data_IF_313622682990
#
_entry.id   IF_313622682990
#
_cell.length_a   1.000
_cell.length_b   1.000
_cell.length_c   1.000
_cell.angle_alpha   90.00
_cell.angle_beta   90.00
_cell.angle_gamma   90.00
#
_symmetry.space_group_name_H-M   'P 1'
#
loop_
_entity.id
_entity.type
_entity.pdbx_description
1 polymer ?
#
# COMPACT_ATOMS: atom_id res chain seq x y z
N UNK A 1 50.87 -6.76 13.62
CA UNK A 1 50.58 -8.71 14.01
C UNK A 1 49.06 -8.74 14.91
N UNK A 2 49.58 -8.55 16.03
CA UNK A 2 48.08 -8.86 16.62
C UNK A 2 46.62 -8.53 16.43
N UNK A 3 46.97 -6.95 16.14
CA UNK A 3 45.52 -6.15 15.83
C UNK A 3 45.40 -6.28 14.32
N UNK A 4 46.06 -6.96 13.11
CA UNK A 4 45.29 -7.43 11.84
C UNK A 4 44.90 -8.87 11.96
N UNK A 5 45.31 -9.64 12.72
CA UNK A 5 44.55 -11.04 12.89
C UNK A 5 42.99 -10.51 13.95
N UNK A 6 43.13 -9.19 14.92
CA UNK A 6 41.90 -8.99 15.37
C UNK A 6 40.54 -8.45 14.40
N UNK A 7 41.77 -7.50 13.57
CA UNK A 7 40.39 -6.72 12.36
C UNK A 7 40.15 -8.37 11.50
N UNK A 8 40.98 -8.89 10.54
CA UNK A 8 40.74 -9.54 9.71
C UNK A 8 39.69 -10.46 10.34
N UNK A 9 39.55 -11.15 11.50
CA UNK A 9 39.00 -11.82 12.66
C UNK A 9 37.25 -11.17 12.58
N UNK A 10 37.39 -9.70 12.60
CA UNK A 10 35.98 -9.21 13.03
C UNK A 10 35.20 -8.93 11.99
N UNK A 11 36.00 -8.81 10.64
CA UNK A 11 35.91 -8.64 9.46
C UNK A 11 35.59 -10.07 8.95
N UNK A 12 35.66 -10.95 9.05
CA UNK A 12 35.36 -12.08 8.67
C UNK A 12 33.64 -12.62 9.51
N UNK A 13 33.76 -12.45 10.83
CA UNK A 13 32.29 -12.28 11.19
C UNK A 13 31.48 -11.33 11.05
N UNK A 14 31.42 -10.28 10.77
CA UNK A 14 30.91 -9.51 10.33
C UNK A 14 30.24 -9.99 8.75
N UNK A 15 31.31 -10.37 8.08
CA UNK A 15 30.77 -10.68 6.91
C UNK A 15 30.21 -12.19 6.99
N UNK A 16 30.30 -13.15 7.90
CA UNK A 16 29.56 -14.42 8.21
C UNK A 16 27.99 -13.70 8.86
N UNK A 17 27.77 -13.00 9.41
CA UNK A 17 26.58 -12.35 10.56
C UNK A 17 25.66 -11.95 8.86
N UNK A 18 26.26 -10.86 7.97
CA UNK A 18 25.57 -10.64 6.80
C UNK A 18 24.91 -11.75 6.06
N UNK A 19 25.49 -12.86 5.80
CA UNK A 19 24.94 -14.13 5.09
C UNK A 19 24.18 -14.81 5.61
N UNK A 20 24.12 -14.76 7.10
CA UNK A 20 23.04 -15.35 7.74
C UNK A 20 21.93 -14.31 7.96
N UNK A 21 21.74 -12.95 8.18
CA UNK A 21 20.56 -11.97 7.91
C UNK A 21 20.05 -12.09 6.84
N UNK A 22 20.73 -11.64 5.58
CA UNK A 22 20.16 -12.19 4.22
C UNK A 22 19.86 -13.17 4.20
N UNK A 23 20.34 -14.43 4.52
CA UNK A 23 19.50 -15.76 4.52
C UNK A 23 18.32 -15.89 5.50
N UNK A 24 17.97 -15.12 6.12
CA UNK A 24 17.03 -15.13 7.33
C UNK A 24 15.65 -14.41 6.40
N UNK A 25 16.12 -13.26 6.48
CA UNK A 25 15.61 -12.65 5.46
C UNK A 25 14.89 -13.48 4.17
N UNK A 26 15.24 -13.79 3.16
CA UNK A 26 15.05 -14.28 1.96
C UNK A 26 13.83 -16.04 2.81
N UNK A 27 14.48 -16.04 3.72
CA UNK A 27 13.45 -17.61 3.72
C UNK A 27 12.62 -17.21 4.62
N UNK A 28 12.18 -15.95 5.38
CA UNK A 28 11.10 -15.15 6.07
C UNK A 28 9.76 -14.40 4.88
N UNK A 29 10.29 -13.55 4.04
CA UNK A 29 9.65 -13.54 2.54
C UNK A 29 9.40 -14.56 2.14
N UNK A 30 9.67 -15.97 1.96
CA UNK A 30 9.21 -17.34 1.70
C UNK A 30 8.78 -17.95 2.38
N UNK A 31 8.32 -17.27 3.29
CA UNK A 31 6.85 -17.89 4.29
C UNK A 31 7.11 -18.75 5.75
N UNK A 32 8.71 -18.61 5.87
CA UNK A 32 9.17 -19.68 6.19
C UNK A 32 8.83 -19.55 8.08
N UNK A 33 7.66 -17.72 8.32
CA UNK A 33 7.41 -17.80 9.63
C UNK A 33 6.65 -18.81 10.41
N UNK A 34 6.08 -19.76 9.92
CA UNK A 34 5.33 -20.72 10.42
C UNK A 34 6.67 -21.85 11.47
N UNK A 35 7.76 -22.03 10.33
CA UNK A 35 8.80 -22.73 11.18
C UNK A 35 9.09 -21.74 12.22
N UNK A 36 8.91 -20.79 12.62
CA UNK A 36 9.56 -20.02 13.84
C UNK A 36 8.88 -20.77 15.03
N UNK A 37 7.99 -21.28 15.14
CA UNK A 37 8.09 -22.30 15.64
C UNK A 37 9.03 -23.39 16.17
N UNK A 38 9.89 -23.97 15.27
CA UNK A 38 11.43 -24.48 14.91
C UNK A 38 12.62 -23.47 15.96
N UNK A 39 11.96 -22.29 15.92
CA UNK A 39 12.74 -21.32 16.52
C UNK A 39 13.52 -21.45 18.37
N UNK A 40 12.06 -22.45 18.40
CA UNK A 40 11.78 -22.73 19.78
C UNK A 40 13.09 -23.65 20.30
N UNK A 41 13.69 -24.17 19.51
CA UNK A 41 14.98 -25.50 19.81
C UNK A 41 16.30 -24.25 19.19
N UNK A 42 16.39 -22.98 18.59
CA UNK A 42 17.64 -22.03 18.47
C UNK A 42 17.97 -21.51 20.02
N UNK A 43 19.37 -21.26 19.97
CA UNK A 43 19.89 -20.92 20.91
C UNK A 43 19.34 -19.16 21.31
N UNK A 44 18.82 -18.71 22.19
CA UNK A 44 18.47 -17.71 22.37
C UNK A 44 19.06 -16.11 21.37
N UNK A 45 20.24 -15.98 21.36
CA UNK A 45 20.86 -14.94 20.46
C UNK A 45 20.41 -15.24 18.75
N UNK A 46 20.41 -16.62 18.20
CA UNK A 46 19.70 -16.79 17.59
C UNK A 46 18.50 -16.50 17.00
N UNK A 47 17.44 -16.85 18.02
CA UNK A 47 16.08 -16.48 17.83
C UNK A 47 15.80 -15.14 18.14
N UNK A 48 16.40 -14.30 18.37
CA UNK A 48 16.88 -12.65 19.23
C UNK A 48 16.67 -12.24 17.36
N UNK A 49 17.94 -12.66 16.90
CA UNK A 49 18.24 -12.47 15.31
C UNK A 49 17.41 -12.44 14.22
N UNK A 50 16.73 -13.87 14.49
CA UNK A 50 15.44 -13.93 13.54
C UNK A 50 14.57 -13.27 13.84
N UNK A 51 13.92 -12.81 14.97
CA UNK A 51 12.55 -11.94 15.32
C UNK A 51 12.98 -10.07 14.87
N UNK A 52 14.59 -9.89 15.24
CA UNK A 52 15.15 -8.47 14.78
C UNK A 52 15.00 -8.59 13.03
N UNK A 53 15.31 -9.39 12.24
CA UNK A 53 15.41 -9.74 10.60
C UNK A 53 13.66 -9.64 10.15
N UNK A 54 12.51 -10.47 11.01
CA UNK A 54 11.61 -10.60 10.78
C UNK A 54 10.38 -9.00 10.70
N UNK A 55 11.08 -8.47 12.18
CA UNK A 55 10.11 -6.87 11.96
C UNK A 55 10.95 -5.90 10.89
N UNK A 56 12.02 -6.35 10.51
CA UNK A 56 12.55 -5.65 9.44
C UNK A 56 12.10 -6.09 7.80
N UNK A 57 11.65 -6.74 7.78
CA UNK A 57 10.79 -7.40 6.38
C UNK A 57 9.50 -6.85 6.80
N UNK A 58 8.88 -6.52 7.78
CA UNK A 58 7.73 -6.75 8.13
C UNK A 58 7.66 -5.05 8.30
N UNK A 59 9.29 -4.27 8.95
CA UNK A 59 8.86 -2.73 8.17
C UNK A 59 9.19 -2.16 6.96
N UNK A 60 9.56 -3.23 5.91
CA UNK A 60 10.46 -2.95 4.57
C UNK A 60 8.69 -2.20 3.55
N UNK A 61 7.56 -3.47 4.34
CA UNK A 61 6.85 -3.68 3.95
C UNK A 61 5.74 -2.33 3.43
N UNK A 62 5.48 -1.15 4.05
CA UNK A 62 5.06 -0.15 4.04
C UNK A 62 5.43 0.58 2.34
N UNK A 63 7.07 0.79 2.54
CA UNK A 63 7.60 1.21 1.19
C UNK A 63 7.29 0.38 0.13
N UNK A 64 7.15 -1.10 0.01
CA UNK A 64 6.67 -1.98 -0.94
C UNK A 64 5.50 -1.85 -1.59
N UNK A 65 4.75 -1.73 -0.66
CA UNK A 65 3.29 -1.54 -0.88
C UNK A 65 3.01 0.38 -1.70
N UNK A 66 3.78 1.02 -1.45
CA UNK A 66 3.29 2.60 -1.42
C UNK A 66 3.99 2.45 -3.15
N UNK A 67 5.40 1.35 -3.18
CA UNK A 67 5.93 1.43 -4.72
C UNK A 67 5.57 1.02 -5.52
N UNK A 68 4.52 -0.39 -5.25
CA UNK A 68 3.96 -0.86 -6.12
C UNK A 68 2.36 -0.81 -6.48
N UNK A 69 1.95 0.38 -5.32
CA UNK A 69 0.60 1.09 -6.49
C UNK A 69 1.02 2.19 -6.73
N UNK A 70 2.85 2.89 -6.67
CA UNK A 70 3.09 4.13 -7.45
C UNK A 70 3.26 3.66 -9.29
N UNK A 71 3.84 2.21 -8.92
CA UNK A 71 4.28 1.80 -10.52
C UNK A 71 2.78 1.94 -11.27
N UNK A 72 1.65 0.97 -10.45
CA UNK A 72 0.69 0.54 -11.07
C UNK A 72 -0.20 1.47 -11.49
N UNK A 73 0.19 3.10 -10.82
CA UNK A 73 -0.80 4.28 -11.26
C UNK A 73 -0.06 4.93 -12.38
N UNK A 74 1.52 4.33 -12.27
CA UNK A 74 2.18 5.78 -13.21
C UNK A 74 1.64 5.74 -14.69
N UNK A 75 1.31 4.91 -15.16
CA UNK A 75 0.67 5.24 -16.74
C UNK A 75 -0.11 6.23 -16.50
N UNK A 76 -1.41 5.26 -15.66
CA UNK A 76 -2.41 6.34 -16.19
C UNK A 76 -1.63 8.26 -15.43
N UNK A 77 -1.04 8.32 -14.51
CA UNK A 77 -1.04 9.55 -13.84
C UNK A 77 -0.31 10.28 -15.44
N UNK A 78 0.45 9.46 -15.59
CA UNK A 78 1.49 10.29 -16.92
C UNK A 78 0.48 11.05 -18.08
N UNK A 79 -0.31 9.35 -18.30
CA UNK A 79 -1.36 9.63 -19.62
C UNK A 79 -2.19 11.05 -18.88
N UNK A 80 -2.83 10.99 -17.59
CA UNK A 80 -3.97 12.19 -17.30
C UNK A 80 -3.07 13.40 -17.23
N UNK A 81 -2.19 13.71 -17.04
CA UNK A 81 -0.88 14.46 -17.03
C UNK A 81 -0.84 15.16 -18.27
N UNK A 82 -0.94 14.05 -19.78
CA UNK A 82 -0.84 14.82 -21.01
C UNK A 82 -1.99 15.13 -21.46
N UNK A 83 -3.33 14.37 -21.07
CA UNK A 83 -4.43 14.65 -21.71
C UNK A 83 -5.03 16.15 -21.02
N UNK A 84 -5.31 16.15 -20.02
CA UNK A 84 -5.36 17.55 -18.97
C UNK A 84 -5.35 18.82 -19.59
N UNK A 85 -4.18 19.02 -19.99
CA UNK A 85 -4.05 20.25 -20.84
C UNK A 85 -4.52 20.47 -22.25
N UNK A 86 -4.62 19.23 -22.91
CA UNK A 86 -5.32 19.19 -24.19
C UNK A 86 -6.88 19.41 -24.29
N UNK A 87 -7.47 18.83 -23.23
CA UNK A 87 -8.37 19.11 -23.81
C UNK A 87 -9.42 20.54 -23.35
N UNK A 88 -8.68 21.43 -23.09
CA UNK A 88 -9.11 22.58 -22.85
C UNK A 88 -9.09 23.32 -24.62
N UNK A 89 -8.26 23.04 -25.08
CA UNK A 89 -7.76 23.52 -26.88
C UNK A 89 -8.07 22.82 -27.88
N UNK A 90 -8.94 21.21 -27.28
CA UNK A 90 -9.05 19.97 -28.53
C UNK A 90 -10.88 20.79 -29.28
N UNK A 91 -10.43 21.21 -30.30
CA UNK A 91 -11.36 21.96 -31.20
C UNK A 91 -13.27 21.53 -31.17
N UNK A 92 -14.11 21.74 -30.99
CA UNK A 92 -15.39 21.03 -30.85
C UNK A 92 -16.01 21.68 -31.73
N UNK A 93 -17.56 21.01 -32.15
CA UNK A 93 -18.23 21.97 -33.00
C UNK A 93 -19.70 21.70 -32.59
N UNK A 94 -20.20 22.66 -31.86
CA UNK A 94 -20.90 23.03 -30.97
C UNK A 94 -22.27 23.69 -31.78
N UNK A 95 -21.74 24.34 -32.99
CA UNK A 95 -22.93 25.11 -33.53
C UNK A 95 -23.81 24.01 -34.37
N UNK A 96 -25.01 24.97 -34.89
CA UNK A 96 -25.87 24.14 -35.38
C UNK A 96 -25.64 23.73 -36.99
N UNK A 97 -26.19 22.76 -37.63
CA UNK A 97 -25.79 22.63 -38.62
C UNK A 97 -26.62 23.41 -39.81
N UNK A 98 -26.01 23.82 -41.10
CA UNK A 98 -24.36 23.04 -41.58
C UNK A 98 -23.50 23.85 -41.71
N UNK A 99 -23.21 24.54 -40.60
CA UNK A 99 -21.79 25.54 -40.15
C UNK A 99 -21.39 25.22 -38.68
N UNK A 100 -20.70 24.39 -38.19
CA UNK A 100 -20.55 24.44 -36.65
C UNK A 100 -19.11 24.93 -36.63
N UNK A 101 -19.58 26.25 -35.81
CA UNK A 101 -18.67 26.86 -35.33
C UNK A 101 -17.67 26.41 -34.35
N UNK A 102 -16.43 26.40 -34.84
CA UNK A 102 -15.20 25.94 -33.70
C UNK A 102 -14.98 26.65 -32.63
N UNK A 103 -15.42 26.14 -31.40
CA UNK A 103 -15.04 26.62 -29.73
C UNK A 103 -14.12 25.97 -29.07
N UNK A 104 -13.80 26.19 -27.72
CA UNK A 104 -12.90 25.75 -27.43
C UNK A 104 -13.98 24.85 -25.98
N UNK A 105 -13.56 23.98 -25.40
CA UNK A 105 -14.29 23.20 -24.41
C UNK A 105 -14.27 24.14 -23.12
N UNK A 106 -15.49 24.65 -22.50
CA UNK A 106 -15.20 25.12 -21.26
C UNK A 106 -14.82 23.88 -20.15
N UNK A 107 -14.33 23.79 -19.42
CA UNK A 107 -14.58 22.98 -17.96
C UNK A 107 -14.20 23.85 -16.59
N UNK A 108 -15.17 23.65 -15.72
CA UNK A 108 -15.02 23.72 -14.42
C UNK A 108 -14.27 23.48 -14.11
N UNK A 109 -13.70 23.80 -12.51
CA UNK A 109 -12.51 23.83 -11.73
C UNK A 109 -12.56 22.21 -11.73
N UNK A 110 -11.13 21.46 -11.95
CA UNK A 110 -10.93 20.15 -11.47
C UNK A 110 -11.40 19.26 -12.70
N UNK A 111 -12.25 19.82 -13.55
CA UNK A 111 -13.32 19.10 -14.45
C UNK A 111 -11.73 18.34 -15.25
N UNK A 112 -11.41 19.40 -16.21
CA UNK A 112 -10.40 18.21 -17.14
C UNK A 112 -9.39 17.46 -16.35
N UNK A 113 -9.14 17.28 -15.29
CA UNK A 113 -8.07 16.55 -14.83
C UNK A 113 -9.11 15.72 -14.55
N UNK A 114 -10.48 15.57 -13.78
CA UNK A 114 -11.30 14.54 -13.66
C UNK A 114 -11.68 13.44 -15.22
N UNK A 115 -12.08 13.84 -16.00
CA UNK A 115 -12.30 13.81 -17.28
C UNK A 115 -10.57 13.34 -17.61
N UNK A 116 -9.36 13.31 -17.26
CA UNK A 116 -8.65 12.84 -18.00
C UNK A 116 -8.06 11.64 -17.19
N UNK A 117 -8.36 11.61 -15.70
CA UNK A 117 -8.25 10.70 -15.23
C UNK A 117 -8.97 9.50 -15.08
N UNK A 118 -10.21 9.60 -15.96
CA UNK A 118 -11.21 8.63 -16.36
C UNK A 118 -10.45 8.07 -17.54
N UNK A 119 -10.17 8.72 -18.73
CA UNK A 119 -9.73 8.59 -19.67
C UNK A 119 -8.44 7.89 -19.56
N UNK A 120 -7.75 8.18 -18.45
CA UNK A 120 -6.27 7.35 -18.39
C UNK A 120 -6.45 5.84 -17.58
N UNK A 121 -7.54 5.98 -16.70
CA UNK A 121 -7.92 4.76 -16.34
C UNK A 121 -7.76 3.04 -17.27
N UNK A 122 -7.62 3.51 -18.30
CA UNK A 122 -7.46 2.27 -19.37
C UNK A 122 -6.35 1.79 -19.10
N UNK A 123 -5.06 2.88 -18.87
CA UNK A 123 -3.38 2.33 -18.82
C UNK A 123 -3.13 1.77 -17.48
N UNK A 124 -3.23 2.02 -16.36
CA UNK A 124 -2.68 1.04 -15.47
C UNK A 124 -2.81 0.06 -15.55
N UNK A 125 -1.94 -0.77 -14.35
CA UNK A 125 -1.91 -1.43 -14.71
C UNK A 125 -1.40 -2.35 -13.36
N UNK A 126 -3.33 -3.07 -12.70
CA UNK A 126 -3.19 -3.48 -11.37
C UNK A 126 -2.32 -5.04 -11.03
N UNK A 127 -1.87 -6.03 -12.41
CA UNK A 127 -0.82 -7.19 -12.77
C UNK A 127 0.56 -6.78 -12.03
N UNK A 128 0.90 -5.03 -12.18
CA UNK A 128 2.69 -4.98 -11.83
C UNK A 128 2.04 -4.14 -10.59
N UNK A 129 1.59 -3.93 -9.80
CA UNK A 129 1.57 -3.97 -8.19
C UNK A 129 1.26 -5.44 -7.68
N UNK A 130 0.77 -6.23 -7.79
CA UNK A 130 0.57 -7.56 -7.29
C UNK A 130 2.18 -8.01 -7.68
N UNK A 131 2.72 -8.44 -8.93
CA UNK A 131 4.08 -9.11 -9.25
C UNK A 131 4.74 -8.22 -8.06
N UNK A 132 4.87 -7.00 -7.47
CA UNK A 132 5.88 -6.29 -6.82
C UNK A 132 5.78 -6.65 -5.65
N UNK A 133 4.16 -7.37 -5.12
CA UNK A 133 3.85 -7.90 -3.64
C UNK A 133 4.34 -9.40 -4.03
N UNK A 134 4.19 -10.03 -4.89
CA UNK A 134 4.66 -11.69 -4.95
C UNK A 134 6.30 -11.71 -5.09
N UNK A 135 7.10 -10.26 -5.34
CA UNK A 135 8.46 -10.74 -5.54
C UNK A 135 9.11 -10.43 -3.95
N UNK A 136 8.22 -9.44 -3.67
CA UNK A 136 8.63 -9.24 -1.43
C UNK A 136 7.96 -10.28 -0.86
N UNK A 137 6.91 -10.75 -0.87
CA UNK A 137 6.21 -11.81 -0.31
C UNK A 137 6.16 -12.86 -1.25
N UNK A 138 7.35 -14.02 -0.87
CA UNK A 138 7.41 -15.01 -2.41
C UNK A 138 6.22 -16.39 -1.62
N UNK A 139 6.26 -16.26 -0.62
CA UNK A 139 5.50 -18.07 -0.09
C UNK A 139 3.74 -17.35 -0.13
N UNK A 140 3.31 -18.47 -0.04
CA UNK A 140 1.54 -18.80 0.53
C UNK A 140 1.53 -17.98 1.76
N UNK A 141 1.39 -16.61 2.11
CA UNK A 141 1.06 -16.52 3.56
C UNK A 141 -0.25 -15.77 3.34
N UNK A 142 -1.10 -15.58 4.52
CA UNK A 142 -1.80 -14.93 4.92
C UNK A 142 -1.48 -13.50 4.83
N UNK A 143 -0.24 -12.46 5.67
CA UNK A 143 0.18 -11.95 5.14
C UNK A 143 -0.01 -11.65 3.43
N UNK A 144 0.80 -12.08 2.63
CA UNK A 144 0.50 -12.15 1.25
C UNK A 144 -0.52 -11.88 0.87
N UNK A 145 -1.89 -12.67 1.09
CA UNK A 145 -2.96 -12.67 0.36
C UNK A 145 -3.70 -11.35 0.88
N UNK A 146 -3.49 -11.24 1.92
CA UNK A 146 -3.87 -9.38 2.64
C UNK A 146 -3.66 -8.14 2.04
N UNK A 147 -2.26 -8.84 1.48
CA UNK A 147 -1.42 -7.60 1.00
C UNK A 147 -1.98 -7.53 -0.15
N UNK A 148 -1.92 -8.45 -1.05
CA UNK A 148 -2.65 -8.72 -2.49
C UNK A 148 -4.19 -7.95 -2.61
N UNK A 149 -4.73 -8.33 -1.57
CA UNK A 149 -6.53 -7.99 -1.60
C UNK A 149 -6.59 -6.78 -1.50
N UNK A 150 -5.34 -6.23 -0.61
CA UNK A 150 -5.87 -4.60 -0.05
C UNK A 150 -5.49 -3.80 -1.20
N UNK A 151 -4.40 -3.87 -1.84
CA UNK A 151 -3.21 -3.34 -2.77
C UNK A 151 -3.87 -3.15 -4.07
N UNK A 152 -4.75 -4.57 -4.62
CA UNK A 152 -5.59 -4.43 -6.05
C UNK A 152 -6.84 -3.97 -5.49
N UNK A 153 -7.14 -4.07 -4.69
CA UNK A 153 -8.77 -2.89 -4.47
C UNK A 153 -8.20 -1.77 -4.56
N UNK A 154 -7.54 -1.19 -3.64
CA UNK A 154 -6.78 -0.15 -3.74
C UNK A 154 -6.57 0.59 -4.76
N UNK A 155 -5.67 0.10 -5.69
CA UNK A 155 -5.18 0.40 -7.17
C UNK A 155 -6.15 0.61 -8.06
N UNK A 156 -7.63 -0.31 -7.97
CA UNK A 156 -9.01 -0.39 -8.53
C UNK A 156 -9.77 0.72 -8.24
N UNK A 157 -9.65 1.15 -7.08
CA UNK A 157 -10.57 2.44 -6.36
C UNK A 157 -9.97 3.79 -6.84
N UNK A 158 -8.61 4.06 -6.79
CA UNK A 158 -7.82 4.90 -6.96
C UNK A 158 -7.47 4.91 -8.65
N UNK A 159 -7.74 3.93 -9.44
CA UNK A 159 -7.83 4.25 -10.99
C UNK A 159 -9.38 4.41 -11.45
N UNK A 160 -10.42 3.73 -11.16
CA UNK A 160 -12.16 3.74 -11.51
C UNK A 160 -12.33 4.95 -10.96
N UNK A 161 -12.16 5.26 -9.41
CA UNK A 161 -13.04 5.62 -8.64
C UNK A 161 -12.77 7.13 -8.62
N UNK A 162 -11.90 7.57 -8.00
CA UNK A 162 -10.98 8.68 -7.69
C UNK A 162 -11.15 9.69 -8.69
N UNK A 163 -11.01 10.77 -8.52
CA UNK A 163 -11.64 12.27 -9.34
C UNK A 163 -10.06 12.49 -10.09
N UNK A 164 -9.33 12.10 -9.36
CA UNK A 164 -7.78 12.85 -9.90
C UNK A 164 -6.07 12.48 -9.00
N UNK A 165 -5.52 12.62 -9.40
CA UNK A 165 -4.47 12.08 -8.71
C UNK A 165 -4.06 12.58 -7.12
N UNK A 166 -4.62 14.17 -6.86
CA UNK A 166 -5.10 14.79 -6.10
C UNK A 166 -5.77 14.09 -4.72
N UNK A 167 -6.45 13.18 -5.24
CA UNK A 167 -7.61 12.78 -4.56
C UNK A 167 -6.92 11.31 -3.72
N UNK A 168 -6.18 10.57 -4.89
CA UNK A 168 -5.40 9.15 -4.69
C UNK A 168 -4.00 9.55 -3.72
N UNK A 169 -3.41 10.82 -4.00
CA UNK A 169 -2.27 11.12 -2.91
C UNK A 169 -2.77 11.45 -1.88
N UNK A 170 -3.92 12.32 -1.73
CA UNK A 170 -4.75 12.85 -0.55
C UNK A 170 -4.14 14.72 -0.28
N UNK A 171 -5.70 15.45 -0.09
CA UNK A 171 -5.07 16.77 0.45
C UNK A 171 -4.52 16.80 1.70
N UNK A 172 -3.93 18.24 2.08
CA UNK A 172 -3.77 18.07 3.06
C UNK A 172 -5.08 18.27 4.02
N UNK A 173 -4.96 18.06 5.01
CA UNK A 173 -6.06 17.78 6.37
C UNK A 173 -5.42 18.21 7.85
N UNK A 174 -6.01 18.38 8.78
CA UNK A 174 -5.78 18.50 10.06
C UNK A 174 -5.89 17.47 10.61
N UNK A 175 -5.48 16.79 11.06
CA UNK A 175 -5.42 15.19 11.87
C UNK A 175 -4.36 15.64 13.40
N UNK A 176 -5.11 15.53 14.31
CA UNK A 176 -4.33 15.43 15.85
C UNK A 176 -3.25 16.84 15.70
N UNK A 177 -4.01 17.79 15.81
CA UNK A 177 -2.88 19.20 15.52
C UNK A 177 -1.77 19.40 14.52
N UNK A 178 -1.28 18.60 14.06
CA UNK A 178 -0.72 18.19 12.65
C UNK A 178 -1.34 18.43 11.08
N UNK A 179 -0.85 19.33 10.03
CA UNK A 179 -1.71 18.99 9.19
C UNK A 179 -1.09 18.02 7.93
N UNK A 180 -1.86 16.78 7.91
CA UNK A 180 -0.67 15.85 7.38
C UNK A 180 -1.25 15.44 5.63
N UNK A 181 -1.59 14.66 4.82
CA UNK A 181 -1.93 14.37 3.39
C UNK A 181 -3.11 13.27 4.14
N UNK A 182 -3.80 13.15 3.44
CA UNK A 182 -4.82 12.25 3.97
C UNK A 182 -5.17 11.60 2.34
N UNK A 183 -4.77 10.22 2.19
CA UNK A 183 -4.81 9.58 0.86
C UNK A 183 -6.28 9.34 0.49
N UNK A 184 -6.75 8.42 -0.72
CA UNK A 184 -8.06 7.75 -0.79
C UNK A 184 -7.60 6.92 0.14
N UNK A 185 -9.29 7.18 1.14
CA UNK A 185 -9.71 5.83 2.09
C UNK A 185 -10.90 5.50 1.23
N UNK A 186 -10.56 4.24 1.01
CA UNK A 186 -11.40 3.14 0.21
C UNK A 186 -11.68 2.00 0.41
N UNK A 187 -11.47 2.42 2.05
CA UNK A 187 -11.55 0.69 2.98
C UNK A 187 -12.84 1.24 3.62
N UNK A 188 -13.60 0.07 3.99
CA UNK A 188 -14.68 0.32 5.63
C UNK A 188 -14.57 -0.49 6.11
N UNK A 189 -14.93 -0.58 7.46
CA UNK A 189 -14.71 -1.41 9.06
C UNK A 189 -16.21 -1.04 9.24
N UNK A 190 -17.24 -2.40 8.81
CA UNK A 190 -18.24 -2.29 9.69
C UNK A 190 -18.34 -2.30 11.19
N UNK A 191 -18.79 -0.89 11.77
CA UNK A 191 -19.06 -0.88 13.12
C UNK A 191 -20.74 -1.40 13.18
N UNK A 192 -21.11 -2.66 12.79
CA UNK A 192 -22.31 -2.84 13.62
C UNK A 192 -23.35 -1.90 13.54
N UNK A 193 -23.08 -0.31 13.62
CA UNK A 193 -24.22 0.61 14.00
C UNK A 193 -24.23 1.53 13.02
N UNK A 194 -24.34 0.90 11.81
CA UNK A 194 -24.64 1.39 10.63
C UNK A 194 -23.28 2.75 10.48
N UNK A 195 -22.82 3.28 11.37
CA UNK A 195 -21.49 4.05 10.71
C UNK A 195 -20.45 3.06 10.58
N UNK A 196 -19.73 3.48 9.58
CA UNK A 196 -18.70 2.86 8.59
C UNK A 196 -17.51 3.93 9.05
N UNK A 197 -16.43 3.13 9.53
CA UNK A 197 -15.10 3.90 9.58
C UNK A 197 -14.26 3.51 8.47
N UNK A 198 -13.66 4.90 7.71
CA UNK A 198 -13.27 4.46 6.30
C UNK A 198 -11.68 4.95 7.07
N UNK A 199 -11.17 3.87 5.60
CA UNK A 199 -9.76 3.41 6.29
C UNK A 199 -9.41 4.22 4.82
N UNK A 200 -7.76 4.57 5.29
CA UNK A 200 -6.72 4.00 3.75
C UNK A 200 -6.12 2.52 3.61
N UNK A 201 -5.14 2.90 2.73
CA UNK A 201 -4.21 1.62 2.44
C UNK A 201 -3.24 1.48 3.62
N UNK A 202 -2.80 2.54 3.97
CA UNK A 202 -1.74 2.63 5.30
C UNK A 202 -2.65 1.50 6.09
N UNK A 203 -2.83 2.16 6.61
CA UNK A 203 -4.03 1.50 8.01
C UNK A 203 -4.27 0.25 7.82
N UNK A 204 -4.84 -0.57 6.66
CA UNK A 204 -4.80 -1.70 6.28
C UNK A 204 -3.88 -2.36 6.60
N UNK A 205 -2.60 -2.14 5.89
CA UNK A 205 -1.37 -2.46 5.71
C UNK A 205 -0.42 -2.88 6.71
N UNK A 206 -0.79 -1.91 7.83
CA UNK A 206 -0.23 -1.58 8.93
C UNK A 206 -1.09 -2.74 9.88
N UNK A 207 -2.09 -2.85 10.21
CA UNK A 207 -3.11 -3.90 10.55
C UNK A 207 -2.86 -5.41 10.12
N UNK A 208 -2.17 -5.21 9.06
CA UNK A 208 -1.82 -6.94 8.60
C UNK A 208 -0.42 -7.21 9.34
N UNK A 209 0.65 -6.14 9.12
CA UNK A 209 1.87 -6.30 9.69
C UNK A 209 1.77 -6.68 11.41
N UNK A 210 0.97 -5.85 12.14
CA UNK A 210 0.82 -6.45 13.40
C UNK A 210 -0.05 -7.75 13.91
N UNK A 211 -0.96 -7.93 13.11
CA UNK A 211 -1.27 -9.68 12.66
C UNK A 211 0.16 -10.60 12.79
N UNK A 212 0.49 -10.41 11.88
CA UNK A 212 1.69 -11.03 11.24
C UNK A 212 2.70 -11.09 12.38
N UNK A 213 2.88 -10.13 13.47
CA UNK A 213 4.01 -9.45 14.49
C UNK A 213 3.64 -10.23 15.54
N UNK A 214 2.33 -10.22 15.77
CA UNK A 214 1.49 -10.73 17.01
C UNK A 214 1.59 -12.14 16.91
N UNK A 215 0.93 -12.71 15.79
CA UNK A 215 1.13 -14.22 14.93
C UNK A 215 2.58 -14.98 16.06
N UNK A 216 3.62 -14.32 15.55
CA UNK A 216 4.90 -14.80 15.65
C UNK A 216 5.76 -14.52 16.43
N UNK A 217 4.89 -13.42 17.56
CA UNK A 217 6.27 -13.05 18.46
C UNK A 217 7.22 -11.96 18.03
N UNK A 218 6.85 -11.20 17.06
CA UNK A 218 7.69 -9.94 16.93
C UNK A 218 7.11 -9.04 17.19
N UNK A 219 8.47 -7.96 17.64
CA UNK A 219 8.08 -6.97 18.56
C UNK A 219 8.97 -5.62 17.36
N UNK A 220 8.39 -4.25 17.57
CA UNK A 220 9.43 -3.21 17.23
C UNK A 220 8.89 -3.70 15.30
N UNK A 221 7.32 -3.39 15.26
CA UNK A 221 6.57 -3.23 14.12
C UNK A 221 6.40 -1.66 14.15
N UNK A 222 7.20 -0.78 13.56
CA UNK A 222 6.63 0.63 13.41
C UNK A 222 5.19 0.96 12.42
N UNK A 223 4.99 2.01 13.22
CA UNK A 223 3.62 2.32 11.88
C UNK A 223 3.90 2.87 10.87
N UNK A 224 5.05 3.98 10.70
CA UNK A 224 5.63 4.27 9.76
C UNK A 224 4.95 5.37 9.17
N UNK A 225 3.43 6.11 9.51
CA UNK A 225 2.62 6.98 9.00
C UNK A 225 1.85 7.58 10.20
N UNK A 226 1.68 8.81 10.16
CA UNK A 226 0.97 9.62 11.15
C UNK A 226 1.13 8.68 12.89
N UNK A 227 2.65 8.25 13.26
CA UNK A 227 3.22 8.25 14.70
C UNK A 227 2.44 8.88 15.60
N UNK A 228 2.20 9.80 15.30
CA UNK A 228 1.48 11.19 16.83
C UNK A 228 0.31 10.14 17.25
N UNK A 229 -0.86 9.98 16.25
CA UNK A 229 -1.70 9.19 16.54
C UNK A 229 -1.78 7.36 16.70
N UNK A 230 -1.38 7.14 17.39
CA UNK A 230 -0.36 5.40 18.17
C UNK A 230 -1.32 4.72 17.42
N UNK A 231 -1.51 3.49 17.33
CA UNK A 231 -2.25 2.25 16.77
C UNK A 231 -3.81 1.81 16.95
N UNK A 232 -4.60 2.96 17.23
CA UNK A 232 -6.11 2.60 17.56
C UNK A 232 -6.49 3.31 16.16
N UNK A 233 -6.34 3.78 15.69
CA UNK A 233 -6.37 3.90 14.32
C UNK A 233 -6.84 2.88 12.98
N UNK A 234 -5.67 1.77 13.49
CA UNK A 234 -5.61 0.51 12.21
C UNK A 234 -6.06 -0.33 13.05
N UNK A 235 -6.39 -0.66 14.40
CA UNK A 235 -7.15 -1.37 14.50
C UNK A 235 -9.24 -1.59 14.30
N UNK A 236 -9.55 -3.29 14.02
CA UNK A 236 -10.10 -3.39 14.13
C UNK A 236 -10.70 -5.10 14.53
N UNK A 237 -11.76 -5.27 14.82
CA UNK A 237 -11.82 -6.93 15.55
C UNK A 237 -11.57 -7.87 15.00
N UNK A 238 -11.89 -7.85 13.50
CA UNK A 238 -11.53 -8.79 12.33
C UNK A 238 -11.50 -8.59 10.81
N UNK A 239 -10.69 -9.41 9.82
CA UNK A 239 -10.86 -9.17 8.60
C UNK A 239 -11.78 -9.28 7.73
N UNK A 240 -12.90 -9.82 8.23
CA UNK A 240 -14.12 -10.32 7.75
C UNK A 240 -14.91 -8.87 7.43
N UNK A 241 -14.75 -7.89 8.76
CA UNK A 241 -15.64 -7.10 8.90
C UNK A 241 -14.70 -5.57 8.05
N UNK A 242 -13.49 -6.10 7.17
CA UNK A 242 -12.82 -5.44 6.12
C UNK A 242 -13.61 -5.38 4.86
N UNK A 243 -13.70 -4.20 4.50
CA UNK A 243 -14.88 -4.23 2.99
C UNK A 243 -14.50 -2.67 2.18
N UNK A 244 -15.30 -2.19 1.36
CA UNK A 244 -15.81 -1.09 1.36
C UNK A 244 -17.31 -0.92 0.47
N UNK A 245 -17.36 0.65 0.93
CA UNK A 245 -18.87 1.10 0.19
C UNK A 245 -19.07 1.18 -1.08
N UNK A 246 -19.82 -0.05 -1.21
CA UNK A 246 -20.45 0.61 -2.55
C UNK A 246 -21.09 1.83 -2.95
N UNK A 247 -20.32 2.57 -3.99
CA UNK A 247 -21.07 3.77 -3.70
C UNK A 247 -22.57 4.28 -4.64
N UNK A 248 -23.05 2.89 -5.16
CA UNK A 248 -24.21 2.96 -6.21
C UNK A 248 -25.35 2.06 -4.89
N UNK A 249 -25.33 1.57 -4.08
CA UNK A 249 -26.10 1.01 -3.10
C UNK A 249 -26.19 1.62 -1.72
N UNK A 250 -24.93 2.41 -1.70
CA UNK A 250 -24.65 3.01 -0.15
C UNK A 250 -24.49 1.46 0.96
N UNK A 251 -23.88 0.60 0.07
CA UNK A 251 -24.16 -1.09 0.82
C UNK A 251 -22.44 -1.39 1.20
N UNK A 252 -22.07 -1.96 2.03
CA UNK A 252 -20.96 -2.62 2.84
C UNK A 252 -20.86 -3.83 1.83
N UNK A 253 -19.83 -3.93 1.09
CA UNK A 253 -19.33 -5.38 0.43
C UNK A 253 -17.70 -5.61 1.26
N UNK A 254 -18.09 -6.98 1.67
CA UNK A 254 -16.58 -7.23 2.58
C UNK A 254 -15.42 -7.61 1.23
N UNK A 255 -14.35 -7.59 1.65
CA UNK A 255 -13.21 -7.39 1.02
C UNK A 255 -12.98 -9.22 0.36
N UNK A 256 -13.73 -9.93 1.36
CA UNK A 256 -13.20 -11.15 1.14
C UNK A 256 -11.69 -11.89 1.34
N UNK A 257 -11.11 -10.99 2.28
CA UNK A 257 -10.28 -11.78 3.22
C UNK A 257 -9.76 -12.94 3.45
N UNK A 258 -9.08 -13.41 3.62
CA UNK A 258 -9.00 -15.07 4.68
C UNK A 258 -7.75 -15.78 3.68
#
# INVERSE_FOLDING_TARGET
MQNEQRDSMREFCARRCQRYQTTARVLLRGGAAPSLSLISSLTEPSRQLVLAEYAAVLNELPSVVMAAINGALRPQRWLASVITPLLPIAPHHDGDYPCPSPSNLSFGPQEAEAISWKIAAFVYEPSAAMAAIDEHLIGDSRLRRRMRVAVGHFVSQASTRARGNREVVGALADVGALTVRVPLQCFAVNGGSGQHRLLGVREVVHRARLDEAAQHGVEGVEKGFNEHLGNDDCEFSGWEQLGYLDNERHQFVPLGID
#
